data_IF_463974195176
#
_entry.id   IF_463974195176
#
_cell.length_a   1.000
_cell.length_b   1.000
_cell.length_c   1.000
_cell.angle_alpha   90.00
_cell.angle_beta   90.00
_cell.angle_gamma   90.00
#
_symmetry.space_group_name_H-M   'P 1'
#
loop_
_entity.id
_entity.type
_entity.pdbx_description
1 polymer ?
#
# COMPACT_ATOMS: atom_id res chain seq x y z
N UNK A 1 -5.82 -9.92 18.95
CA UNK A 1 -4.48 -9.29 18.41
C UNK A 1 -3.95 -8.11 19.68
N UNK A 2 -2.69 -8.31 19.92
CA UNK A 2 -1.91 -7.37 21.04
C UNK A 2 -2.30 -5.79 20.43
N UNK A 3 -2.12 -5.34 21.24
CA UNK A 3 -2.38 -3.68 20.83
C UNK A 3 -1.40 -3.29 20.10
N UNK A 4 -0.44 -3.32 20.46
CA UNK A 4 1.20 -3.26 19.52
C UNK A 4 0.89 -3.65 18.11
N UNK A 5 0.37 -4.79 18.07
CA UNK A 5 0.81 -5.39 16.37
C UNK A 5 -0.60 -4.46 16.13
N UNK A 6 -1.65 -3.92 16.15
CA UNK A 6 -2.88 -3.29 15.58
C UNK A 6 -2.16 -2.19 15.26
N UNK A 7 -1.52 -1.73 16.19
CA UNK A 7 -1.08 0.07 15.88
C UNK A 7 -0.18 -0.23 14.27
N UNK A 8 0.98 -1.11 14.47
CA UNK A 8 1.81 -1.56 13.59
C UNK A 8 1.41 -1.49 12.36
N UNK A 9 0.06 -2.91 12.31
CA UNK A 9 -0.60 -3.04 11.39
C UNK A 9 -1.27 -1.45 10.52
N UNK A 10 -1.76 -0.78 11.37
CA UNK A 10 -2.23 0.71 10.88
C UNK A 10 -1.15 1.53 10.26
N UNK A 11 0.08 1.80 10.99
CA UNK A 11 1.20 2.36 10.59
C UNK A 11 1.97 1.90 9.01
N UNK A 12 1.92 0.22 9.01
CA UNK A 12 2.58 -0.48 8.00
C UNK A 12 1.58 0.09 6.86
N UNK A 13 0.08 0.05 6.57
CA UNK A 13 -0.93 0.05 5.63
C UNK A 13 -1.14 1.75 5.53
N UNK A 14 -0.99 2.62 6.43
CA UNK A 14 -0.83 3.53 6.02
C UNK A 14 0.64 3.93 4.99
N UNK A 15 2.05 4.04 5.44
CA UNK A 15 3.16 3.71 4.86
C UNK A 15 2.64 2.85 3.44
N UNK A 16 2.26 1.74 3.15
CA UNK A 16 2.21 1.42 1.85
C UNK A 16 1.10 2.21 0.81
N UNK A 17 -0.15 2.23 1.43
CA UNK A 17 -0.80 3.58 0.87
C UNK A 17 -0.37 4.40 -0.17
N UNK A 18 0.91 4.99 1.05
CA UNK A 18 1.30 6.41 0.20
C UNK A 18 2.38 6.20 -1.06
N UNK A 19 3.10 5.24 -0.11
CA UNK A 19 4.37 5.11 -1.09
C UNK A 19 3.77 4.24 -2.85
N UNK A 20 2.73 3.62 -2.76
CA UNK A 20 2.14 2.93 -3.82
C UNK A 20 1.41 4.27 -4.25
N UNK A 21 0.67 5.01 -3.96
CA UNK A 21 0.41 5.90 -4.69
C UNK A 21 1.28 7.37 -5.22
N UNK A 22 2.11 7.73 -4.55
CA UNK A 22 3.18 8.21 -4.80
C UNK A 22 3.60 7.24 -6.14
N UNK A 23 4.51 5.99 -6.33
CA UNK A 23 5.09 5.87 -7.26
C UNK A 23 3.80 5.50 -8.76
N UNK A 24 2.27 5.50 -8.45
CA UNK A 24 1.69 5.23 -9.41
C UNK A 24 1.49 6.69 -9.89
N UNK A 25 1.41 8.03 -9.33
CA UNK A 25 1.57 8.94 -9.93
C UNK A 25 2.74 9.43 -10.63
N UNK A 26 3.86 9.23 -9.65
CA UNK A 26 5.19 9.14 -10.84
C UNK A 26 5.39 8.15 -11.92
N UNK A 27 4.73 6.77 -11.77
CA UNK A 27 4.56 6.16 -13.22
C UNK A 27 3.86 6.76 -14.19
N UNK A 28 2.84 7.34 -13.66
CA UNK A 28 2.09 8.08 -14.68
C UNK A 28 2.57 9.36 -15.49
N UNK A 29 3.36 10.27 -14.72
CA UNK A 29 4.27 11.18 -14.91
C UNK A 29 5.36 10.98 -15.90
N UNK A 30 6.20 10.04 -15.83
CA UNK A 30 7.32 9.94 -16.35
C UNK A 30 6.88 8.63 -17.56
N UNK A 31 7.91 9.60 -18.49
CA UNK A 31 7.53 8.99 -20.17
C UNK A 31 8.27 7.26 -19.70
N UNK A 32 7.40 6.09 -19.96
CA UNK A 32 8.18 5.06 -19.96
C UNK A 32 9.26 4.83 -20.92
N UNK A 33 9.91 4.49 -19.70
CA UNK A 33 11.46 4.09 -19.90
C UNK A 33 11.48 2.70 -20.92
N UNK A 34 11.68 2.46 -21.81
CA UNK A 34 11.55 1.12 -22.42
C UNK A 34 12.92 -0.23 -21.40
N UNK A 35 11.82 -0.10 -20.35
CA UNK A 35 13.17 -1.25 -19.45
C UNK A 35 11.62 -1.83 -18.69
N UNK A 36 12.57 -2.98 -18.32
CA UNK A 36 11.75 -4.02 -18.01
C UNK A 36 11.23 -4.19 -16.62
N UNK A 37 11.03 -3.28 -15.61
CA UNK A 37 10.38 -2.81 -14.53
C UNK A 37 8.75 -1.63 -14.39
N UNK A 38 8.03 -1.97 -14.93
CA UNK A 38 7.00 -0.95 -14.59
C UNK A 38 6.76 0.00 -13.59
N UNK A 39 7.48 1.13 -13.20
CA UNK A 39 7.39 1.69 -12.03
C UNK A 39 5.81 1.92 -11.68
N UNK A 40 5.13 2.30 -12.53
CA UNK A 40 3.18 2.11 -12.78
C UNK A 40 2.86 0.79 -11.80
N UNK A 41 3.42 -0.33 -12.74
CA UNK A 41 2.75 -1.74 -11.99
C UNK A 41 3.25 -1.63 -10.04
N UNK A 42 4.49 -1.76 -10.39
CA UNK A 42 5.23 -1.84 -8.90
C UNK A 42 4.10 -0.57 -7.80
N UNK A 43 3.87 0.50 -8.47
CA UNK A 43 3.11 1.50 -7.77
C UNK A 43 1.38 0.68 -7.09
N UNK A 44 0.63 0.19 -8.14
CA UNK A 44 -0.35 -0.50 -8.10
C UNK A 44 -0.17 -1.83 -7.36
N UNK A 45 0.87 -2.43 -7.45
CA UNK A 45 1.31 -3.78 -6.22
C UNK A 45 1.13 -3.34 -5.33
N UNK A 46 1.84 -1.79 -4.65
CA UNK A 46 1.92 -1.28 -3.70
C UNK A 46 0.66 -1.02 -3.13
N UNK A 47 -0.05 -0.70 -4.04
CA UNK A 47 -1.59 0.26 -3.88
C UNK A 47 -2.57 -1.49 -2.59
N UNK A 48 -2.17 -2.42 -3.71
CA UNK A 48 -3.15 -3.46 -3.22
C UNK A 48 -2.23 -4.08 -2.40
N UNK A 49 -1.70 -4.24 -1.60
CA UNK A 49 -0.45 -5.06 -0.59
C UNK A 49 -1.22 -3.51 0.70
N UNK A 50 -1.30 -2.63 0.63
CA UNK A 50 -1.67 -1.32 1.71
C UNK A 50 -2.79 -1.87 1.89
N UNK A 51 -3.84 -2.10 0.67
CA UNK A 51 -5.25 -2.22 1.08
C UNK A 51 -5.30 -3.93 1.65
N UNK A 52 -4.49 -4.67 1.15
CA UNK A 52 -5.08 -5.76 1.99
C UNK A 52 -4.89 -5.78 3.42
N UNK A 53 -3.19 -5.04 3.61
CA UNK A 53 -3.13 -4.86 5.52
C UNK A 53 -4.03 -3.89 5.90
N UNK A 54 -4.37 -2.47 5.80
CA UNK A 54 -5.69 -1.87 6.10
C UNK A 54 -6.87 -2.93 6.19
N UNK A 55 -7.23 -3.77 5.10
CA UNK A 55 -8.54 -4.45 5.36
C UNK A 55 -7.87 -5.85 6.45
N UNK A 56 -7.37 -6.21 6.63
CA UNK A 56 -6.79 -6.97 7.54
C UNK A 56 -6.70 -6.23 8.95
N UNK A 57 -6.41 -5.11 9.32
CA UNK A 57 -6.40 -4.21 10.49
C UNK A 57 -7.62 -3.93 10.78
N UNK A 58 -9.20 -3.64 9.57
CA UNK A 58 -10.28 -3.43 9.95
C UNK A 58 -10.74 -4.55 10.22
N UNK A 59 -10.80 -6.06 9.69
CA UNK A 59 -11.11 -7.42 9.89
C UNK A 59 -10.60 -7.59 11.33
N UNK A 60 -9.49 -7.05 11.67
CA UNK A 60 -9.04 -7.40 13.58
C UNK A 60 -9.69 -6.08 14.77
N UNK A 61 -11.12 -5.19 14.38
CA UNK A 61 -11.57 -4.74 15.02
C UNK A 61 -12.90 -5.06 15.46
N UNK A 62 -13.33 -5.03 16.70
CA UNK A 62 -14.59 -5.46 16.89
C UNK A 62 -15.19 -4.58 16.39
N UNK A 63 -16.50 -5.30 15.76
CA UNK A 63 -17.69 -5.56 14.96
C UNK A 63 -18.46 -4.28 16.38
N UNK A 64 -18.44 -3.04 16.66
CA UNK A 64 -19.23 -2.74 17.98
C UNK A 64 -20.91 -2.84 18.05
#
# INVERSE_FOLDING_TARGET
MNATLRTTLGWLAAVLLNVGALLVVVGLLLPRPAGDVSVLGVGAVLCVAGLAAGACWLAGRPAG
#
